data_IF_752975338040
#
_entry.id   IF_752975338040
#
_cell.length_a   1.000
_cell.length_b   1.000
_cell.length_c   1.000
_cell.angle_alpha   90.00
_cell.angle_beta   90.00
_cell.angle_gamma   90.00
#
_symmetry.space_group_name_H-M   'P 1'
#
loop_
_entity.id
_entity.type
_entity.pdbx_description
1 polymer ?
#
# COMPACT_ATOMS: atom_id res chain seq x y z
N UNK A 1 -36.78 -6.23 32.19
CA UNK A 1 -37.05 -7.04 33.48
C UNK A 1 -36.72 -8.13 32.88
N UNK A 2 -35.52 -9.29 33.28
CA UNK A 2 -35.49 -10.51 33.16
C UNK A 2 -36.14 -11.23 33.96
N UNK A 3 -36.88 -12.22 33.28
CA UNK A 3 -37.78 -13.25 34.21
C UNK A 3 -36.82 -14.70 33.89
N UNK A 4 -36.74 -14.91 35.19
CA UNK A 4 -35.95 -16.01 35.19
C UNK A 4 -36.90 -17.38 35.17
N UNK A 5 -35.94 -18.49 34.64
CA UNK A 5 -36.98 -19.60 34.33
C UNK A 5 -37.83 -20.10 35.04
N UNK A 6 -38.83 -21.25 35.31
CA UNK A 6 -39.16 -22.08 36.32
C UNK A 6 -38.43 -23.11 36.52
N UNK A 7 -38.85 -23.84 37.77
CA UNK A 7 -38.15 -25.23 37.89
C UNK A 7 -38.79 -26.04 37.08
N UNK A 8 -39.61 -25.85 36.24
CA UNK A 8 -40.36 -26.87 35.46
C UNK A 8 -39.64 -26.75 34.13
N UNK A 9 -38.80 -25.48 33.72
CA UNK A 9 -38.52 -25.49 32.37
C UNK A 9 -36.70 -25.77 32.53
N UNK A 10 -36.02 -25.47 33.89
CA UNK A 10 -35.08 -26.40 33.92
C UNK A 10 -35.02 -28.12 34.12
N UNK A 11 -36.10 -28.27 34.14
CA UNK A 11 -36.46 -30.00 34.20
C UNK A 11 -36.52 -30.74 32.26
N UNK A 12 -37.02 -29.66 31.98
CA UNK A 12 -37.14 -29.93 30.17
C UNK A 12 -35.90 -29.91 29.96
N UNK A 13 -34.99 -28.59 29.76
CA UNK A 13 -34.09 -28.58 29.40
C UNK A 13 -32.38 -29.45 30.03
N UNK A 14 -32.70 -30.12 30.93
CA UNK A 14 -31.70 -31.17 31.62
C UNK A 14 -32.32 -32.46 30.80
N UNK A 15 -33.74 -32.74 30.45
CA UNK A 15 -34.12 -33.90 29.70
C UNK A 15 -33.52 -33.54 28.05
N UNK A 16 -33.49 -32.36 28.07
CA UNK A 16 -33.09 -32.14 26.04
C UNK A 16 -31.85 -32.57 26.45
N UNK A 17 -30.61 -31.87 27.15
CA UNK A 17 -29.38 -32.39 27.46
C UNK A 17 -29.04 -34.11 27.67
N UNK A 18 -29.29 -34.51 27.94
CA UNK A 18 -29.36 -35.95 28.25
C UNK A 18 -29.68 -36.77 27.45
N UNK A 19 -31.02 -36.23 26.58
CA UNK A 19 -31.20 -36.80 24.70
C UNK A 19 -30.08 -36.81 24.12
N UNK A 20 -29.96 -35.38 23.99
CA UNK A 20 -28.15 -34.96 22.63
C UNK A 20 -27.29 -35.80 23.02
N UNK A 21 -26.97 -35.61 24.80
CA UNK A 21 -25.72 -36.64 24.80
C UNK A 21 -25.57 -38.27 24.53
N UNK A 22 -26.52 -38.87 24.92
CA UNK A 22 -26.98 -40.18 24.32
C UNK A 22 -27.10 -40.23 22.84
N UNK A 23 -27.68 -38.96 22.11
CA UNK A 23 -27.15 -39.00 20.40
C UNK A 23 -25.55 -39.18 20.38
N UNK A 24 -25.09 -37.85 20.90
CA UNK A 24 -23.88 -37.99 20.52
C UNK A 24 -22.64 -39.12 21.08
N UNK A 25 -22.91 -39.73 21.86
CA UNK A 25 -22.66 -41.32 22.50
C UNK A 25 -22.68 -42.35 21.34
N UNK A 26 -24.16 -42.34 20.83
CA UNK A 26 -24.28 -43.78 19.84
C UNK A 26 -23.73 -43.20 18.37
N UNK A 27 -23.73 -41.88 17.81
CA UNK A 27 -22.97 -41.32 16.82
C UNK A 27 -21.42 -41.75 17.19
N UNK A 28 -20.88 -41.33 18.11
CA UNK A 28 -19.46 -41.94 18.52
C UNK A 28 -19.13 -43.20 18.35
N UNK A 29 -19.81 -44.08 19.08
CA UNK A 29 -20.12 -45.29 19.06
C UNK A 29 -19.75 -45.81 17.23
N UNK A 30 -20.92 -45.42 17.01
CA UNK A 30 -21.22 -45.88 15.13
C UNK A 30 -19.77 -45.55 14.41
N UNK A 31 -19.18 -44.43 14.71
CA UNK A 31 -18.30 -43.87 14.17
C UNK A 31 -16.98 -44.72 14.48
N UNK A 32 -16.46 -45.17 15.46
CA UNK A 32 -15.55 -46.27 16.10
C UNK A 32 -15.56 -47.70 15.01
N UNK A 33 -16.77 -48.09 15.42
CA UNK A 33 -17.18 -49.31 14.28
C UNK A 33 -16.67 -49.19 12.87
N UNK A 34 -17.08 -47.90 12.04
CA UNK A 34 -16.56 -47.56 11.38
C UNK A 34 -15.45 -47.90 11.06
N UNK A 35 -14.37 -46.93 12.14
CA UNK A 35 -12.97 -47.21 11.55
C UNK A 35 -12.45 -48.42 12.35
N UNK A 36 -12.70 -49.52 12.86
CA UNK A 36 -12.48 -50.72 13.18
C UNK A 36 -12.76 -51.64 11.92
N UNK A 37 -13.63 -50.86 11.30
CA UNK A 37 -14.02 -51.75 10.02
C UNK A 37 -12.63 -51.45 8.48
N UNK A 38 -12.61 -50.44 8.68
CA UNK A 38 -11.63 -49.85 7.83
C UNK A 38 -10.40 -50.39 7.96
N UNK A 39 -10.05 -50.40 9.35
CA UNK A 39 -8.81 -51.39 9.43
C UNK A 39 -7.98 -53.00 9.02
N UNK A 40 -9.41 -53.41 8.81
CA UNK A 40 -9.64 -54.99 8.30
C UNK A 40 -9.03 -55.11 6.82
N UNK A 41 -9.42 -53.63 6.14
CA UNK A 41 -9.16 -54.05 4.53
C UNK A 41 -7.72 -53.83 4.06
N UNK A 42 -6.75 -53.41 5.06
CA UNK A 42 -5.30 -53.10 4.69
C UNK A 42 -4.56 -53.98 4.58
N UNK A 43 -4.79 -55.69 4.77
CA UNK A 43 -3.77 -56.79 4.69
C UNK A 43 -4.37 -57.95 3.71
N UNK A 44 -4.84 -57.86 2.74
CA UNK A 44 -4.78 -58.82 1.58
C UNK A 44 -4.76 -58.15 0.50
N UNK A 45 -3.66 -58.04 -0.34
CA UNK A 45 -3.61 -58.68 -1.92
C UNK A 45 -2.35 -58.05 -2.48
N UNK A 46 -1.47 -59.15 -2.56
CA UNK A 46 -0.10 -59.63 -3.41
C UNK A 46 -0.54 -59.57 -4.79
N UNK A 47 -0.24 -58.50 -5.56
CA UNK A 47 -0.19 -58.44 -7.06
C UNK A 47 0.66 -57.55 -7.91
N UNK A 48 1.63 -58.35 -8.24
CA UNK A 48 3.06 -57.85 -9.01
C UNK A 48 1.90 -56.67 -10.36
N UNK A 49 1.99 -55.89 -10.13
CA UNK A 49 1.36 -54.68 -11.41
C UNK A 49 2.34 -53.40 -11.32
N UNK A 50 3.29 -53.50 -12.20
CA UNK A 50 4.25 -52.22 -12.62
C UNK A 50 3.65 -50.89 -11.58
N UNK A 51 3.85 -50.22 -10.50
CA UNK A 51 3.94 -49.08 -10.22
C UNK A 51 4.44 -48.19 -10.93
N UNK A 52 3.92 -47.83 -11.64
CA UNK A 52 4.10 -46.34 -11.80
C UNK A 52 4.05 -45.36 -10.66
N UNK A 53 5.36 -44.94 -10.66
CA UNK A 53 5.59 -43.80 -9.12
C UNK A 53 4.66 -42.54 -10.06
N UNK A 54 3.64 -41.95 -9.27
CA UNK A 54 3.13 -40.41 -9.63
C UNK A 54 4.43 -40.02 -9.73
N UNK A 55 4.64 -39.66 -11.02
CA UNK A 55 5.42 -38.09 -11.61
C UNK A 55 5.45 -37.50 -10.27
N UNK A 56 6.45 -36.89 -9.89
CA UNK A 56 6.25 -35.57 -8.89
C UNK A 56 5.79 -34.81 -9.52
N UNK A 57 4.78 -34.10 -9.61
CA UNK A 57 3.92 -32.83 -10.72
C UNK A 57 4.96 -31.77 -9.50
N UNK A 58 5.55 -31.71 -10.06
CA UNK A 58 6.74 -30.58 -10.08
C UNK A 58 5.92 -29.45 -9.48
N UNK A 59 6.10 -29.20 -8.23
CA UNK A 59 5.04 -28.07 -7.20
C UNK A 59 5.03 -26.45 -8.15
N UNK A 60 4.51 -26.55 -8.94
CA UNK A 60 4.43 -25.10 -10.00
C UNK A 60 4.44 -24.19 -9.30
N UNK A 61 4.15 -23.88 -7.69
CA UNK A 61 4.46 -22.81 -6.88
C UNK A 61 5.83 -23.00 -6.28
N UNK A 62 6.78 -23.86 -6.66
CA UNK A 62 8.07 -24.00 -5.92
C UNK A 62 8.12 -23.52 -4.78
N UNK A 63 7.49 -23.44 -3.62
CA UNK A 63 7.60 -22.89 -2.46
C UNK A 63 7.61 -21.57 -2.47
N UNK A 64 6.28 -20.63 -3.63
CA UNK A 64 6.18 -19.38 -3.56
C UNK A 64 4.38 -19.15 -2.76
N UNK A 65 4.07 -19.98 -1.96
CA UNK A 65 2.83 -20.23 -1.40
C UNK A 65 2.41 -19.07 -0.54
N UNK A 66 1.04 -18.15 -0.76
CA UNK A 66 1.11 -17.18 0.37
C UNK A 66 -0.31 -17.84 0.81
N UNK A 67 -0.43 -17.47 2.23
CA UNK A 67 -1.86 -17.49 3.03
C UNK A 67 -2.14 -16.79 3.65
N UNK A 68 -3.52 -16.42 3.04
CA UNK A 68 -4.20 -15.05 3.67
C UNK A 68 -4.94 -15.40 5.19
N UNK A 69 -4.21 -14.83 6.31
CA UNK A 69 -4.72 -14.96 7.58
C UNK A 69 -6.77 -14.40 7.42
N UNK A 70 -7.25 -15.31 7.62
CA UNK A 70 -8.53 -15.64 7.59
C UNK A 70 -9.34 -14.62 9.28
N UNK A 71 -8.86 -13.18 8.72
CA UNK A 71 -9.03 -12.28 9.81
C UNK A 71 -10.66 -12.10 9.92
N UNK A 72 -11.17 -11.50 10.70
CA UNK A 72 -12.70 -11.00 11.24
C UNK A 72 -12.84 -9.36 10.63
N UNK A 73 -13.85 -9.63 9.60
CA UNK A 73 -14.57 -8.31 8.96
C UNK A 73 -14.40 -7.31 9.78
N UNK A 74 -14.42 -7.03 10.65
CA UNK A 74 -13.85 -5.88 11.43
C UNK A 74 -12.24 -5.46 11.02
N UNK A 75 -11.27 -5.97 10.70
CA UNK A 75 -10.54 -5.82 10.32
C UNK A 75 -9.73 -5.25 8.69
N UNK A 76 -11.28 -5.83 7.93
CA UNK A 76 -10.63 -5.07 7.00
C UNK A 76 -12.52 -4.78 5.85
N UNK A 77 -13.20 -5.56 5.69
CA UNK A 77 -14.90 -4.98 4.94
C UNK A 77 -14.99 -3.50 6.15
N UNK A 78 -15.45 -4.10 7.06
CA UNK A 78 -16.22 -3.28 8.16
C UNK A 78 -15.30 -2.21 8.30
N UNK A 79 -13.96 -1.72 8.28
CA UNK A 79 -13.45 -0.72 8.07
C UNK A 79 -13.82 0.20 6.92
N UNK A 80 -13.97 -0.52 5.85
CA UNK A 80 -14.17 0.33 4.66
C UNK A 80 -15.83 0.79 4.17
N UNK A 81 -17.06 -0.21 4.98
CA UNK A 81 -18.38 0.09 4.85
C UNK A 81 -18.09 1.48 6.00
N UNK A 82 -17.88 1.53 6.73
CA UNK A 82 -17.43 3.10 8.16
C UNK A 82 -16.94 4.23 7.14
N UNK A 83 -15.96 3.90 6.87
CA UNK A 83 -15.20 4.95 5.94
C UNK A 83 -16.19 5.61 4.88
N UNK A 84 -16.84 4.93 4.31
CA UNK A 84 -17.72 5.62 3.40
C UNK A 84 -18.91 6.23 4.04
N UNK A 85 -19.18 6.11 5.67
CA UNK A 85 -20.38 7.17 6.31
C UNK A 85 -19.21 8.27 7.00
N UNK A 86 -18.40 8.74 6.20
CA UNK A 86 -17.39 9.78 7.32
C UNK A 86 -17.71 10.85 6.17
N UNK A 87 -18.52 11.83 5.79
CA UNK A 87 -18.33 12.97 5.46
C UNK A 87 -19.06 14.16 6.09
N UNK A 88 -18.75 15.32 6.67
CA UNK A 88 -18.62 16.49 6.48
C UNK A 88 -17.69 17.18 6.54
N UNK A 89 -17.60 18.31 5.55
CA UNK A 89 -16.54 18.70 4.63
C UNK A 89 -15.80 19.72 5.82
N UNK A 90 -14.43 19.52 6.10
CA UNK A 90 -13.43 20.68 6.25
C UNK A 90 -11.73 19.65 6.83
N UNK A 91 -11.76 18.51 6.70
CA UNK A 91 -10.52 17.38 7.06
C UNK A 91 -10.11 17.12 5.88
N UNK A 92 -8.92 17.49 5.61
CA UNK A 92 -8.15 16.95 4.72
C UNK A 92 -7.56 15.94 4.81
N UNK A 93 -8.48 14.85 5.11
CA UNK A 93 -7.67 13.27 4.99
C UNK A 93 -8.72 12.06 4.42
N UNK A 94 -9.95 12.62 3.85
CA UNK A 94 -10.92 11.51 3.92
C UNK A 94 -10.95 11.04 2.28
N UNK A 95 -9.77 10.89 1.57
CA UNK A 95 -9.31 10.14 0.24
C UNK A 95 -9.37 9.07 0.10
N UNK A 96 -9.65 7.90 1.12
CA UNK A 96 -9.23 6.89 0.82
C UNK A 96 -10.77 5.36 0.33
N UNK A 97 -11.60 6.17 0.21
CA UNK A 97 -12.91 5.26 -0.11
C UNK A 97 -13.44 5.97 -1.51
N UNK A 98 -13.94 7.50 -1.25
CA UNK A 98 -14.51 8.26 -1.83
C UNK A 98 -13.40 8.18 -4.24
N UNK A 99 -12.72 7.09 -3.79
CA UNK A 99 -11.86 7.53 -5.49
C UNK A 99 -11.58 6.79 -6.13
N UNK A 100 -12.66 5.79 -6.60
CA UNK A 100 -12.92 4.66 -7.62
C UNK A 100 -13.96 5.27 -8.06
N UNK A 101 -14.49 6.65 -8.49
CA UNK A 101 -15.35 7.13 -9.42
C UNK A 101 -14.83 7.39 -10.60
N UNK A 102 -14.87 7.09 -11.57
CA UNK A 102 -14.70 7.50 -13.07
C UNK A 102 -15.27 9.20 -13.67
N UNK A 103 -14.77 10.32 -14.06
CA UNK A 103 -14.85 11.34 -14.10
C UNK A 103 -16.42 11.56 -15.19
N UNK A 104 -17.44 11.78 -14.25
CA UNK A 104 -18.43 12.61 -14.93
C UNK A 104 -17.98 13.96 -15.57
N UNK A 105 -18.61 14.11 -16.94
CA UNK A 105 -18.25 15.23 -17.69
C UNK A 105 -18.85 16.60 -17.03
N UNK A 106 -17.74 17.06 -16.53
CA UNK A 106 -17.62 18.27 -16.12
C UNK A 106 -16.12 19.18 -15.20
N UNK A 107 -15.47 19.04 -15.88
CA UNK A 107 -14.23 20.57 -15.65
C UNK A 107 -13.95 20.91 -16.15
N UNK A 108 -14.48 21.95 -17.00
CA UNK A 108 -14.24 22.91 -18.20
C UNK A 108 -13.42 24.39 -17.26
N UNK A 109 -11.63 23.67 -17.08
CA UNK A 109 -10.77 25.09 -17.26
C UNK A 109 -8.84 24.71 -16.70
N UNK A 110 -8.41 24.02 -17.70
CA UNK A 110 -6.90 23.49 -17.52
C UNK A 110 -6.21 22.47 -17.82
N UNK A 111 -7.19 21.36 -18.13
CA UNK A 111 -6.93 20.37 -18.78
C UNK A 111 -6.55 20.03 -20.46
N UNK A 112 -5.36 20.45 -21.33
CA UNK A 112 -5.32 20.22 -22.14
C UNK A 112 -4.37 19.11 -22.93
N UNK A 113 -4.49 18.13 -21.89
CA UNK A 113 -4.39 16.18 -21.69
C UNK A 113 -4.97 15.51 -21.77
N UNK A 114 -5.19 14.81 -22.72
CA UNK A 114 -5.92 13.15 -22.76
C UNK A 114 -5.14 12.29 -22.20
N UNK A 115 -5.45 11.53 -20.82
CA UNK A 115 -4.98 10.54 -20.10
C UNK A 115 -5.27 9.05 -21.09
N UNK A 116 -4.62 8.62 -21.67
CA UNK A 116 -5.28 7.49 -21.91
C UNK A 116 -4.38 6.47 -22.01
N UNK A 117 -5.04 5.13 -22.18
CA UNK A 117 -6.41 4.48 -21.82
C UNK A 117 -6.96 5.41 -20.59
N UNK A 118 -8.29 5.81 -20.90
CA UNK A 118 -9.24 6.72 -19.99
C UNK A 118 -9.40 5.12 -18.94
N UNK A 119 -9.90 4.11 -19.79
CA UNK A 119 -9.87 3.11 -18.81
C UNK A 119 -9.11 2.50 -17.60
N UNK A 120 -7.93 3.17 -17.61
CA UNK A 120 -6.58 2.91 -16.46
C UNK A 120 -6.26 3.84 -15.67
N UNK A 121 -7.34 4.58 -15.90
CA UNK A 121 -7.22 6.51 -15.03
C UNK A 121 -8.24 6.47 -14.12
N UNK A 122 -7.51 6.39 -12.49
CA UNK A 122 -8.61 6.39 -11.76
C UNK A 122 -8.30 7.73 -10.81
N UNK A 123 -9.39 8.07 -9.68
CA UNK A 123 -8.84 9.31 -8.54
C UNK A 123 -8.34 8.60 -7.42
N UNK A 124 -7.52 7.94 -7.59
CA UNK A 124 -6.66 6.66 -6.81
C UNK A 124 -6.18 7.61 -5.16
N UNK A 125 -7.25 7.45 -4.40
CA UNK A 125 -6.41 7.78 -3.10
C UNK A 125 -5.03 7.62 -2.24
N UNK A 126 -4.08 8.60 -2.04
CA UNK A 126 -2.85 8.44 -1.41
C UNK A 126 -2.50 7.20 -0.31
N UNK A 127 -4.05 6.68 0.71
CA UNK A 127 -3.64 5.87 1.53
C UNK A 127 -3.95 4.07 1.13
N UNK A 128 -4.60 4.44 -0.50
CA UNK A 128 -5.40 3.32 -0.30
C UNK A 128 -4.36 1.53 -0.84
N UNK A 129 -2.96 1.75 -0.50
CA UNK A 129 -2.02 0.97 -0.72
C UNK A 129 -2.50 -0.66 0.22
N UNK A 130 -3.40 -0.80 1.35
CA UNK A 130 -3.77 -1.73 1.83
C UNK A 130 -4.62 -2.93 1.24
N UNK A 131 -5.57 -1.69 0.25
CA UNK A 131 -7.01 -2.67 -0.70
C UNK A 131 -6.28 -3.23 -1.73
N UNK A 132 -5.33 -2.10 -2.31
CA UNK A 132 -4.79 -2.40 -3.60
C UNK A 132 -4.08 -3.67 -3.55
N UNK A 133 -2.87 -4.29 -2.64
CA UNK A 133 -2.26 -4.97 -2.01
C UNK A 133 -2.91 -6.22 -1.64
N UNK A 134 -3.90 -6.64 -0.71
CA UNK A 134 -4.98 -7.27 -0.53
C UNK A 134 -5.88 -7.58 -1.72
N UNK A 135 -6.39 -7.26 -2.61
CA UNK A 135 -6.91 -7.34 -3.82
C UNK A 135 -5.99 -8.05 -5.01
N UNK A 136 -4.64 -7.78 -5.01
CA UNK A 136 -3.26 -8.44 -5.42
C UNK A 136 -3.30 -9.72 -5.15
N UNK A 137 -3.00 -9.82 -3.69
CA UNK A 137 -3.36 -10.88 -3.16
C UNK A 137 -3.76 -12.51 -3.22
N UNK A 138 -5.04 -11.74 -2.90
CA UNK A 138 -6.46 -12.69 -3.47
C UNK A 138 -6.70 -13.34 -4.91
N UNK A 139 -5.59 -12.29 -5.88
CA UNK A 139 -5.86 -13.25 -7.62
C UNK A 139 -4.14 -14.01 -7.59
N UNK A 140 -3.59 -13.59 -6.71
CA UNK A 140 -2.37 -14.07 -6.34
C UNK A 140 -2.44 -16.24 -7.02
N UNK A 141 -1.57 -16.79 -7.94
CA UNK A 141 -1.26 -18.02 -8.65
C UNK A 141 -1.08 -19.00 -7.36
N UNK A 142 -0.29 -18.72 -6.99
CA UNK A 142 0.11 -19.78 -5.65
C UNK A 142 -0.66 -19.30 -4.70
N UNK A 143 -1.72 -19.16 -4.30
CA UNK A 143 -2.46 -18.85 -2.39
C UNK A 143 -3.19 -20.20 -2.72
N UNK A 144 -2.52 -20.91 -1.44
CA UNK A 144 -3.25 -21.34 -0.39
C UNK A 144 -4.24 -21.37 0.77
N UNK A 145 -5.37 -22.27 1.18
CA UNK A 145 -6.31 -22.77 1.69
C UNK A 145 -5.43 -23.33 2.99
N UNK A 146 -4.54 -24.43 2.70
CA UNK A 146 -3.43 -24.68 3.26
C UNK A 146 -2.25 -23.78 4.18
N UNK A 147 -2.03 -23.65 5.44
CA UNK A 147 -1.28 -22.71 5.99
C UNK A 147 0.04 -23.65 6.15
N UNK A 148 -0.59 -24.77 6.43
CA UNK A 148 1.16 -25.80 6.33
C UNK A 148 1.80 -25.56 5.15
N UNK A 149 1.28 -25.60 3.43
CA UNK A 149 2.15 -25.37 2.69
C UNK A 149 2.25 -23.63 2.29
N UNK A 150 2.15 -22.82 3.36
CA UNK A 150 2.78 -21.47 2.98
C UNK A 150 4.07 -21.15 3.34
N UNK A 151 4.68 -19.99 2.74
CA UNK A 151 6.00 -19.75 2.18
C UNK A 151 5.92 -18.46 3.18
N UNK A 152 4.81 -17.82 2.90
CA UNK A 152 4.49 -16.01 3.14
C UNK A 152 2.78 -16.07 3.74
N UNK A 153 3.06 -15.14 5.21
CA UNK A 153 1.69 -15.34 5.47
C UNK A 153 1.21 -13.92 5.72
N UNK A 154 0.22 -13.39 4.75
CA UNK A 154 -0.58 -11.92 4.53
C UNK A 154 -1.74 -11.91 5.47
N UNK A 155 -1.63 -10.44 6.28
CA UNK A 155 -2.17 -10.24 7.17
C UNK A 155 -2.65 -9.27 6.98
N UNK A 156 -4.32 -9.26 6.49
CA UNK A 156 -5.39 -8.55 6.02
C UNK A 156 -5.86 -7.54 7.06
N UNK A 157 -5.14 -6.48 7.58
CA UNK A 157 -5.86 -5.29 8.70
C UNK A 157 -5.18 -4.59 7.81
N UNK A 158 -6.68 -3.41 7.59
CA UNK A 158 -6.34 -2.37 7.19
C UNK A 158 -6.46 -1.18 7.98
N UNK A 159 -5.07 -1.25 8.86
CA UNK A 159 -4.83 -0.74 10.27
C UNK A 159 -4.55 0.93 9.18
N UNK A 160 -4.28 1.74 8.31
CA UNK A 160 -3.69 3.12 7.96
C UNK A 160 -5.36 3.20 7.85
N UNK A 161 -6.77 2.70 7.53
CA UNK A 161 -7.87 3.22 7.21
C UNK A 161 -8.43 3.16 8.15
N UNK A 162 -7.91 1.82 9.31
CA UNK A 162 -8.53 2.32 10.42
C UNK A 162 -8.08 3.53 11.77
N UNK A 163 -6.94 3.51 11.83
CA UNK A 163 -6.15 4.70 12.68
C UNK A 163 -6.94 5.83 11.96
N UNK A 164 -7.00 6.33 10.89
CA UNK A 164 -7.49 7.70 10.01
C UNK A 164 -8.73 8.00 10.37
N UNK A 165 -9.28 7.37 10.73
CA UNK A 165 -10.81 7.63 11.71
C UNK A 165 -10.73 8.19 13.33
N UNK A 166 -9.29 8.00 13.87
CA UNK A 166 -9.60 8.24 14.94
C UNK A 166 -7.99 9.23 15.02
N UNK A 167 -7.19 9.16 14.02
CA UNK A 167 -6.40 10.43 14.30
C UNK A 167 -6.22 11.44 15.05
N UNK A 168 -7.46 12.53 14.67
CA UNK A 168 -7.84 13.66 15.52
C UNK A 168 -8.62 13.56 16.55
N UNK A 169 -8.92 12.43 17.00
CA UNK A 169 -10.15 12.31 18.26
C UNK A 169 -9.00 12.75 19.53
N UNK A 170 -9.59 13.20 20.85
CA UNK A 170 -8.86 12.93 21.69
C UNK A 170 -9.08 11.14 22.40
N UNK A 171 -9.86 10.16 21.99
CA UNK A 171 -10.01 9.05 22.76
C UNK A 171 -8.91 8.01 22.29
N UNK A 172 -7.99 7.95 22.53
CA UNK A 172 -6.46 7.65 21.87
C UNK A 172 -6.81 6.44 21.75
N UNK A 173 -7.15 5.59 23.26
CA UNK A 173 -7.59 4.22 22.83
C UNK A 173 -8.54 3.61 22.19
N UNK A 174 -9.04 4.44 21.15
CA UNK A 174 -10.13 3.96 19.43
C UNK A 174 -9.38 3.61 18.86
N UNK A 175 -7.45 4.59 18.91
CA UNK A 175 -6.28 4.16 17.61
C UNK A 175 -6.06 2.76 17.77
N UNK A 176 -5.84 2.45 18.88
CA UNK A 176 -5.09 1.02 19.26
C UNK A 176 -6.03 -0.07 19.37
N UNK A 177 -6.99 0.11 19.50
CA UNK A 177 -8.22 -1.25 20.11
C UNK A 177 -7.87 -2.17 18.95
N UNK A 178 -8.02 -2.04 17.25
CA UNK A 178 -7.97 -3.37 16.70
C UNK A 178 -6.54 -3.60 16.74
N UNK A 179 -5.54 -3.07 16.86
CA UNK A 179 -4.34 -3.20 16.89
C UNK A 179 -3.90 -4.47 18.21
N UNK A 180 -4.41 -4.09 19.37
CA UNK A 180 -4.40 -4.77 20.28
C UNK A 180 -5.42 -6.05 20.23
N UNK A 181 -6.53 -6.05 19.58
CA UNK A 181 -7.24 -6.94 19.09
C UNK A 181 -6.26 -8.52 18.01
N UNK A 182 -6.12 -7.62 17.43
CA UNK A 182 -5.22 -8.50 15.98
C UNK A 182 -3.76 -9.03 16.33
N UNK A 183 -2.80 -8.31 17.93
CA UNK A 183 -2.10 -9.03 18.50
C UNK A 183 -2.81 -10.31 19.11
N UNK A 184 -4.23 -10.34 19.90
CA UNK A 184 -4.48 -11.36 20.34
C UNK A 184 -4.78 -12.26 19.64
N UNK A 185 -5.30 -12.23 18.68
CA UNK A 185 -5.62 -13.31 17.31
C UNK A 185 -4.56 -14.22 16.89
N UNK A 186 -3.11 -12.71 16.60
CA UNK A 186 -1.98 -13.76 16.06
C UNK A 186 -1.30 -14.68 17.19
N UNK A 187 -1.04 -14.13 18.63
CA UNK A 187 -0.53 -14.69 19.62
C UNK A 187 -1.34 -16.71 20.14
N UNK A 188 -2.66 -16.36 19.50
CA UNK A 188 -3.65 -17.27 19.38
C UNK A 188 -3.16 -18.23 18.17
N UNK A 189 -2.24 -17.86 17.38
CA UNK A 189 -2.28 -18.67 16.33
C UNK A 189 -1.19 -19.46 15.97
N UNK A 190 -1.45 -20.45 15.91
CA UNK A 190 -0.34 -21.49 15.68
C UNK A 190 0.92 -21.14 14.77
N UNK A 191 0.30 -20.78 14.10
CA UNK A 191 1.43 -20.49 12.33
C UNK A 191 2.36 -19.28 12.88
N UNK A 192 1.64 -18.30 13.24
CA UNK A 192 2.23 -17.04 13.94
C UNK A 192 3.39 -16.92 14.97
N UNK A 193 2.77 -18.27 15.82
CA UNK A 193 3.93 -18.68 16.65
C UNK A 193 5.25 -19.18 16.26
N UNK A 194 5.27 -20.41 15.27
CA UNK A 194 6.10 -21.01 14.62
C UNK A 194 7.18 -20.41 14.52
N UNK A 195 6.94 -19.13 13.97
CA UNK A 195 8.45 -18.34 13.81
C UNK A 195 8.50 -16.93 14.32
N UNK A 196 7.62 -16.60 15.44
CA UNK A 196 7.30 -15.64 16.23
C UNK A 196 7.00 -14.35 14.97
N UNK A 197 5.99 -14.46 14.03
CA UNK A 197 5.45 -13.90 13.01
C UNK A 197 7.00 -13.22 12.27
N UNK A 198 8.28 -14.06 11.69
CA UNK A 198 8.82 -13.93 10.90
C UNK A 198 8.62 -13.97 9.37
N UNK A 199 7.54 -14.93 9.05
CA UNK A 199 7.17 -15.55 7.31
C UNK A 199 5.84 -14.48 7.74
N UNK A 200 5.52 -13.22 8.02
CA UNK A 200 3.98 -12.60 7.82
C UNK A 200 4.76 -11.42 7.51
N UNK A 201 4.02 -10.71 6.90
CA UNK A 201 3.29 -9.69 6.43
C UNK A 201 2.39 -9.12 6.54
N UNK A 202 2.49 -7.50 6.73
CA UNK A 202 1.54 -6.70 7.12
C UNK A 202 1.71 -5.18 6.19
N UNK A 203 0.82 -5.13 5.78
CA UNK A 203 0.73 -3.58 4.65
C UNK A 203 0.23 -2.55 5.61
N UNK A 204 0.55 -1.50 5.29
CA UNK A 204 0.19 -0.44 6.35
C UNK A 204 -0.11 1.03 5.61
N UNK A 205 -1.01 1.31 5.09
CA UNK A 205 -1.76 2.10 3.92
C UNK A 205 -1.56 3.93 4.31
N UNK A 206 -0.46 3.97 5.45
CA UNK A 206 0.32 5.24 6.01
C UNK A 206 1.32 5.34 6.01
N UNK A 207 2.04 6.86 6.65
CA UNK A 207 3.29 6.45 6.73
C UNK A 207 3.66 6.29 7.83
N UNK A 208 5.01 6.00 8.48
CA UNK A 208 5.35 4.88 9.65
C UNK A 208 4.53 5.65 10.85
N UNK A 209 4.82 7.23 10.94
CA UNK A 209 4.20 8.19 12.30
C UNK A 209 3.25 8.01 12.50
N UNK A 210 2.34 7.74 11.66
CA UNK A 210 0.64 7.16 11.88
C UNK A 210 0.72 5.80 13.17
N UNK A 211 1.35 5.17 13.15
CA UNK A 211 1.63 4.29 14.30
C UNK A 211 2.72 3.82 14.96
N UNK A 212 3.50 4.96 14.92
CA UNK A 212 4.85 4.89 16.13
C UNK A 212 4.59 5.38 17.66
N UNK A 213 3.25 5.86 17.83
CA UNK A 213 3.13 6.06 19.18
C UNK A 213 3.63 5.32 20.39
N UNK A 214 4.31 5.92 21.06
CA UNK A 214 5.33 5.42 22.41
C UNK A 214 3.51 4.76 23.42
N UNK A 215 3.45 4.03 23.91
CA UNK A 215 2.46 3.32 24.88
C UNK A 215 2.22 4.58 25.83
N UNK A 216 3.25 4.66 26.48
CA UNK A 216 3.91 6.18 27.75
C UNK A 216 3.16 6.97 27.28
N UNK A 217 3.15 7.65 25.97
CA UNK A 217 2.92 9.28 25.37
C UNK A 217 1.51 8.94 24.69
N UNK A 218 -0.10 9.05 26.09
CA UNK A 218 -1.28 9.29 25.04
C UNK A 218 -1.96 10.45 24.35
N UNK A 219 -1.00 11.34 24.47
CA UNK A 219 -1.14 12.53 23.85
C UNK A 219 -0.51 12.87 22.57
N UNK A 220 0.69 11.67 22.70
CA UNK A 220 1.05 12.03 21.03
C UNK A 220 0.23 11.68 19.56
N UNK A 221 0.66 12.02 18.61
CA UNK A 221 0.26 11.35 17.39
C UNK A 221 0.37 10.06 17.11
N UNK A 222 -0.74 9.45 16.14
CA UNK A 222 -0.50 7.85 15.98
C UNK A 222 -1.21 7.03 16.55
N UNK A 223 -1.28 6.03 16.08
CA UNK A 223 -1.30 4.22 17.36
C UNK A 223 -0.51 3.95 17.61
N UNK A 224 -0.67 3.11 18.57
CA UNK A 224 0.61 2.22 19.26
C UNK A 224 1.04 0.78 18.50
N UNK A 225 0.69 0.65 17.40
CA UNK A 225 0.50 -0.67 16.46
C UNK A 225 2.22 -0.79 16.21
N UNK A 226 3.04 -0.47 15.33
CA UNK A 226 4.14 -0.21 15.16
C UNK A 226 5.16 -0.52 16.87
N UNK A 227 4.77 0.46 17.85
CA UNK A 227 5.56 0.21 19.49
C UNK A 227 5.34 -1.43 19.96
N UNK A 228 4.11 -2.09 19.25
CA UNK A 228 4.22 -3.52 20.14
C UNK A 228 5.59 -4.45 19.90
N UNK A 229 6.00 -4.97 20.61
CA UNK A 229 7.23 -5.57 20.54
C UNK A 229 6.84 -6.86 19.73
N UNK A 230 5.85 -7.07 20.08
CA UNK A 230 5.46 -9.08 19.21
C UNK A 230 5.46 -8.76 18.11
N UNK A 231 5.10 -7.43 17.26
CA UNK A 231 4.88 -7.47 16.21
C UNK A 231 6.11 -7.28 15.35
N UNK A 232 7.33 -6.98 16.33
CA UNK A 232 8.75 -6.22 15.48
C UNK A 232 9.24 -7.46 14.17
N UNK A 233 9.16 -8.66 14.35
CA UNK A 233 9.34 -9.79 13.46
C UNK A 233 8.94 -10.01 12.74
N UNK A 234 7.57 -9.42 12.24
CA UNK A 234 6.67 -9.19 11.10
C UNK A 234 7.41 -8.37 10.09
N UNK A 235 7.18 -8.32 8.92
CA UNK A 235 7.33 -7.50 8.01
C UNK A 235 6.46 -6.25 7.35
N UNK A 236 6.59 -5.29 7.96
CA UNK A 236 5.88 -3.79 7.30
C UNK A 236 5.90 -3.50 5.67
N UNK A 237 5.11 -3.14 5.05
CA UNK A 237 5.20 -2.54 4.03
C UNK A 237 4.53 -1.64 3.82
N UNK A 238 5.22 0.09 3.80
CA UNK A 238 4.09 1.39 4.20
C UNK A 238 4.28 2.08 2.96
N UNK A 239 4.03 3.16 2.63
CA UNK A 239 4.04 4.17 2.03
C UNK A 239 5.18 5.30 2.42
N UNK A 240 5.94 4.82 3.54
CA UNK A 240 7.02 5.62 4.24
C UNK A 240 7.48 4.67 5.31
N UNK A 241 8.82 4.22 5.14
CA UNK A 241 9.52 3.57 5.97
C UNK A 241 10.13 4.21 7.30
N UNK A 242 10.09 3.88 8.44
CA UNK A 242 11.34 4.31 9.02
C UNK A 242 12.89 3.53 8.50
N UNK A 243 13.46 4.44 8.54
CA UNK A 243 14.97 3.93 7.71
C UNK A 243 15.60 3.26 8.45
N UNK A 244 15.60 3.67 9.76
CA UNK A 244 16.40 2.73 10.73
C UNK A 244 15.68 1.12 11.33
N UNK A 245 14.57 0.79 10.50
CA UNK A 245 14.09 -0.68 10.76
C UNK A 245 14.34 -1.11 9.57
N UNK A 246 14.71 -2.47 9.73
CA UNK A 246 15.20 -3.58 9.02
C UNK A 246 13.82 -4.67 8.56
N UNK A 247 12.64 -4.40 9.22
CA UNK A 247 11.43 -5.25 9.32
C UNK A 247 10.59 -4.08 8.73
N UNK A 248 10.89 -3.26 8.08
CA UNK A 248 10.28 -2.38 6.95
C UNK A 248 10.90 -1.82 5.91
N UNK A 249 9.98 -1.97 4.95
CA UNK A 249 9.95 -1.49 3.19
C UNK A 249 9.09 -0.23 3.13
N UNK A 250 9.40 0.31 2.28
CA UNK A 250 8.17 1.99 1.20
C UNK A 250 7.98 0.75 0.02
N UNK A 251 6.87 0.84 0.04
CA UNK A 251 6.13 0.87 -1.76
C UNK A 251 6.00 2.27 -2.00
N UNK A 252 6.00 2.37 -3.15
CA UNK A 252 5.01 3.41 -3.76
C UNK A 252 4.10 3.56 -3.57
N UNK A 253 3.69 5.12 -3.63
CA UNK A 253 2.49 5.65 -3.07
C UNK A 253 1.61 5.13 -4.10
N UNK A 254 -0.20 4.78 -4.04
CA UNK A 254 -0.80 4.81 -5.05
C UNK A 254 -0.66 5.88 -5.81
N UNK A 255 -0.73 5.96 -7.30
CA UNK A 255 -0.91 6.52 -8.41
C UNK A 255 -2.29 7.01 -9.01
N UNK A 256 -2.60 7.29 -10.04
CA UNK A 256 -4.03 7.29 -10.48
C UNK A 256 -4.05 6.51 -11.90
N UNK A 257 -3.01 5.73 -12.26
CA UNK A 257 -2.90 4.96 -13.00
C UNK A 257 -2.76 3.04 -12.82
N UNK A 258 -3.45 2.54 -13.21
CA UNK A 258 -4.01 1.14 -13.03
C UNK A 258 -4.39 0.49 -14.04
N UNK A 259 -3.15 0.18 -14.98
CA UNK A 259 -3.50 -0.65 -15.98
C UNK A 259 -4.31 -2.63 -15.81
N UNK A 260 -4.51 -2.77 -17.08
CA UNK A 260 -5.07 -4.66 -17.04
C UNK A 260 -4.45 -5.01 -17.51
N UNK A 261 -3.33 -4.66 -18.83
CA UNK A 261 -2.74 -5.23 -19.65
C UNK A 261 -1.63 -4.47 -20.24
N UNK A 262 -0.61 -5.05 -20.91
CA UNK A 262 0.73 -5.09 -21.14
C UNK A 262 0.49 -3.85 -21.93
N UNK A 263 -0.61 -3.36 -23.01
CA UNK A 263 -1.06 -3.06 -23.86
C UNK A 263 -1.28 -1.24 -23.35
N UNK A 264 -2.24 -1.32 -22.46
CA UNK A 264 -2.42 -0.28 -21.52
C UNK A 264 -1.12 0.68 -21.14
N UNK A 265 -0.36 -0.24 -20.83
CA UNK A 265 1.20 0.23 -20.36
C UNK A 265 2.00 0.31 -21.78
N UNK A 266 1.87 0.27 -22.33
CA UNK A 266 2.75 0.70 -23.58
C UNK A 266 2.25 1.97 -24.89
N UNK A 267 0.91 1.98 -24.74
CA UNK A 267 0.11 3.28 -24.77
C UNK A 267 0.05 4.21 -23.61
N UNK A 268 0.33 4.13 -22.13
CA UNK A 268 1.04 4.97 -21.95
C UNK A 268 2.44 5.38 -21.96
N UNK A 269 2.87 4.49 -22.21
CA UNK A 269 4.54 4.80 -22.25
C UNK A 269 4.69 5.34 -24.00
N UNK A 270 3.90 5.62 -24.86
CA UNK A 270 3.86 6.22 -25.83
C UNK A 270 3.56 7.79 -25.65
N UNK A 271 2.62 7.83 -24.84
CA UNK A 271 1.89 9.04 -24.36
C UNK A 271 3.01 9.81 -23.85
N UNK A 272 3.77 9.35 -22.44
CA UNK A 272 4.69 10.04 -21.99
C UNK A 272 5.93 10.04 -22.62
N UNK A 273 6.59 9.08 -23.41
CA UNK A 273 7.28 9.58 -24.38
C UNK A 273 7.34 10.76 -25.18
N UNK A 274 6.14 10.75 -26.19
CA UNK A 274 5.89 12.00 -27.71
C UNK A 274 5.25 13.21 -26.41
N UNK A 275 5.39 13.26 -25.37
CA UNK A 275 5.01 14.26 -24.68
C UNK A 275 6.15 15.44 -25.02
N UNK A 276 5.34 16.38 -25.78
CA UNK A 276 6.48 18.25 -25.89
C UNK A 276 7.04 18.47 -25.11
N UNK A 277 6.60 18.24 -23.73
CA UNK A 277 7.27 18.87 -22.48
C UNK A 277 7.28 20.38 -22.29
N UNK A 278 6.27 20.76 -22.63
CA UNK A 278 6.37 22.52 -23.04
C UNK A 278 6.75 23.81 -21.46
N UNK A 279 6.34 22.72 -20.93
CA UNK A 279 6.44 23.34 -19.44
C UNK A 279 8.30 22.69 -18.74
N UNK A 280 9.16 23.84 -18.75
CA UNK A 280 10.82 23.42 -18.58
C UNK A 280 10.58 23.31 -16.70
N UNK A 281 9.36 24.07 -15.72
CA UNK A 281 9.80 23.50 -14.06
C UNK A 281 8.32 23.66 -14.11
N UNK A 282 7.66 22.54 -13.17
CA UNK A 282 6.67 22.77 -12.09
C UNK A 282 6.68 22.42 -10.81
N UNK A 283 5.26 23.32 -10.04
CA UNK A 283 5.69 23.21 -9.07
C UNK A 283 4.01 22.98 -8.90
N UNK A 284 3.68 21.58 -8.14
CA UNK A 284 2.50 21.09 -7.57
C UNK A 284 2.24 21.55 -5.85
N UNK A 285 1.89 22.24 -5.21
CA UNK A 285 1.73 22.23 -4.07
C UNK A 285 1.08 23.62 -3.18
N UNK A 286 0.78 23.42 -2.00
CA UNK A 286 0.32 24.45 -1.13
C UNK A 286 1.17 25.09 -0.24
N UNK A 287 1.10 26.30 0.20
CA UNK A 287 2.30 26.76 1.15
C UNK A 287 1.86 26.21 2.82
N UNK A 288 2.39 26.39 3.41
CA UNK A 288 2.00 25.80 4.43
C UNK A 288 2.30 26.82 6.16
N UNK A 289 1.64 26.54 6.98
CA UNK A 289 1.53 28.27 7.79
C UNK A 289 2.70 27.86 8.95
N UNK A 290 3.17 29.01 9.24
CA UNK A 290 4.29 28.26 10.30
C UNK A 290 5.73 28.91 9.94
N UNK A 291 7.06 28.72 10.51
CA UNK A 291 8.19 28.62 10.38
C UNK A 291 8.93 27.86 10.28
N UNK A 292 8.06 26.19 10.05
CA UNK A 292 9.33 25.18 9.72
C UNK A 292 9.97 25.24 8.44
N UNK A 293 10.77 24.11 8.87
CA UNK A 293 11.75 23.82 7.63
C UNK A 293 10.91 23.53 6.40
N UNK A 294 10.13 22.76 6.29
CA UNK A 294 9.04 22.29 5.27
C UNK A 294 8.58 23.37 4.35
N UNK A 295 7.89 24.65 5.65
CA UNK A 295 7.22 25.85 5.25
C UNK A 295 8.21 26.70 4.76
N UNK A 296 9.37 26.96 5.14
CA UNK A 296 10.37 27.71 4.37
C UNK A 296 10.88 27.34 2.89
N UNK A 297 11.24 25.68 3.11
CA UNK A 297 11.59 25.26 1.75
C UNK A 297 10.46 25.93 0.77
N UNK A 298 9.10 25.33 0.78
CA UNK A 298 8.10 25.64 -0.12
C UNK A 298 8.10 27.57 -0.38
N UNK A 299 8.20 27.80 0.41
CA UNK A 299 7.95 29.85 0.26
C UNK A 299 9.16 30.15 -0.68
N UNK A 300 10.25 29.26 -0.12
CA UNK A 300 11.88 29.82 -0.90
C UNK A 300 11.43 29.32 -2.51
N UNK A 301 11.16 28.25 -2.65
CA UNK A 301 10.86 27.17 -4.37
C UNK A 301 9.51 28.38 -4.96
N UNK A 302 8.58 28.19 -4.27
CA UNK A 302 7.76 29.41 -4.92
C UNK A 302 8.01 30.65 -5.31
N UNK A 303 8.89 31.50 -4.18
CA UNK A 303 9.55 33.11 -4.85
C UNK A 303 10.19 32.75 -5.85
N UNK A 304 11.21 31.46 -5.77
CA UNK A 304 12.04 31.49 -7.10
C UNK A 304 11.46 31.15 -8.65
N UNK A 305 10.41 30.23 -8.35
CA UNK A 305 9.61 30.11 -9.54
C UNK A 305 8.47 31.21 -9.71
N UNK A 306 8.18 32.34 -9.04
CA UNK A 306 7.41 33.59 -9.52
C UNK A 306 8.77 34.31 -9.88
N UNK A 307 9.92 34.89 -9.64
CA UNK A 307 10.86 35.28 -10.45
C UNK A 307 10.90 35.05 -11.82
N UNK A 308 10.89 33.83 -11.89
CA UNK A 308 11.30 32.84 -13.42
C UNK A 308 9.65 32.07 -14.33
N UNK A 309 8.78 33.56 -14.00
CA UNK A 309 7.76 33.03 -14.45
C UNK A 309 7.36 32.45 -15.60
N UNK A 310 8.72 32.77 -16.46
CA UNK A 310 8.58 31.90 -18.12
C UNK A 310 8.94 30.48 -17.78
N UNK A 311 9.79 30.01 -17.05
CA UNK A 311 10.19 28.84 -17.01
C UNK A 311 9.50 28.02 -15.45
N UNK A 312 8.84 28.73 -15.03
CA UNK A 312 8.14 27.73 -14.08
C UNK A 312 6.51 27.92 -13.98
N UNK A 313 6.06 26.80 -13.95
CA UNK A 313 4.52 27.00 -13.64
C UNK A 313 3.93 26.45 -12.23
N UNK A 314 3.38 27.48 -11.51
CA UNK A 314 3.08 27.03 -10.08
C UNK A 314 1.31 26.36 -10.30
N UNK A 315 1.36 25.16 -9.44
CA UNK A 315 0.21 24.79 -9.44
C UNK A 315 0.13 24.83 -7.92
N UNK A 316 -1.12 25.70 -7.99
CA UNK A 316 -1.75 26.19 -6.33
C UNK A 316 -2.63 25.49 -6.16
N UNK A 317 -2.05 23.96 -5.03
CA UNK A 317 -3.25 23.09 -4.57
C UNK A 317 -3.67 23.62 -3.13
N UNK A 318 -3.44 24.70 -2.57
CA UNK A 318 -4.39 25.30 -1.47
C UNK A 318 -5.62 26.27 -2.53
N UNK A 319 -5.71 25.98 -4.04
CA UNK A 319 -7.13 26.49 -4.58
C UNK A 319 -8.11 25.54 -5.18
N UNK A 320 -6.98 24.57 -5.57
CA UNK A 320 -7.60 23.86 -7.07
C UNK A 320 -8.40 22.77 -6.50
N UNK A 321 -7.87 22.15 -4.19
CA UNK A 321 -7.72 21.31 -4.84
C UNK A 321 -7.17 19.80 -5.26
N UNK A 322 -5.99 19.22 -5.28
CA UNK A 322 -5.10 18.63 -5.95
C UNK A 322 -5.33 16.95 -5.86
N UNK A 323 -5.83 16.71 -4.35
CA UNK A 323 -6.38 15.62 -4.14
C UNK A 323 -7.72 14.97 -4.84
N UNK A 324 -8.32 16.09 -4.92
CA UNK A 324 -9.57 15.74 -5.58
C UNK A 324 -10.15 16.33 -7.36
N UNK A 325 -8.41 16.72 -7.42
CA UNK A 325 -8.68 17.22 -8.96
C UNK A 325 -6.71 16.45 -9.36
N UNK A 326 -6.82 14.76 -9.51
CA UNK A 326 -5.43 14.84 -9.24
C UNK A 326 -5.53 14.62 -10.83
N UNK A 327 -6.42 14.50 -11.83
CA UNK A 327 -5.91 14.84 -13.46
C UNK A 327 -5.46 16.27 -14.11
N UNK A 328 -5.60 17.21 -13.17
CA UNK A 328 -5.09 18.24 -13.67
C UNK A 328 -3.39 18.61 -13.07
N UNK A 329 -3.22 18.12 -11.85
CA UNK A 329 -1.30 17.22 -11.65
C UNK A 329 -0.86 16.86 -12.32
N UNK A 330 -1.47 15.89 -13.19
CA UNK A 330 -1.11 14.51 -14.16
C UNK A 330 -0.90 15.25 -15.17
N UNK A 331 -1.77 16.29 -15.94
CA UNK A 331 -1.66 17.17 -16.76
C UNK A 331 -0.18 18.14 -16.80
N UNK A 332 0.00 18.51 -15.64
CA UNK A 332 0.70 19.55 -15.75
C UNK A 332 2.19 19.23 -15.80
N UNK A 333 2.36 18.02 -14.77
CA UNK A 333 3.43 17.11 -14.65
C UNK A 333 3.74 16.34 -16.20
N UNK A 334 2.87 15.91 -17.06
CA UNK A 334 3.04 15.61 -18.28
C UNK A 334 3.56 16.46 -19.44
N UNK A 335 3.29 17.93 -18.98
CA UNK A 335 4.19 18.87 -19.76
C UNK A 335 5.22 18.78 -19.22
N UNK A 336 5.35 18.59 -18.17
CA UNK A 336 6.88 19.36 -17.79
C UNK A 336 7.90 18.05 -17.61
N UNK A 337 9.19 19.35 -17.66
CA UNK A 337 10.79 18.49 -17.58
C UNK A 337 10.64 18.38 -16.65
N UNK A 338 11.41 18.97 -15.64
CA UNK A 338 11.74 18.94 -14.18
C UNK A 338 9.86 19.69 -13.09
N UNK A 339 9.93 18.11 -12.35
CA UNK A 339 9.06 18.39 -11.40
C UNK A 339 9.55 18.68 -9.54
N UNK A 340 9.03 20.03 -9.16
CA UNK A 340 9.93 20.25 -7.93
C UNK A 340 9.32 19.36 -6.72
N UNK A 341 9.93 18.74 -6.22
CA UNK A 341 9.53 17.81 -5.08
C UNK A 341 9.62 17.82 -3.68
N UNK A 342 9.46 19.27 -3.38
CA UNK A 342 9.89 19.70 -1.75
C UNK A 342 9.08 18.26 -1.05
N UNK A 343 9.52 18.26 0.31
CA UNK A 343 8.94 17.28 1.19
C UNK A 343 7.20 17.89 1.78
N UNK A 344 6.50 16.76 2.05
CA UNK A 344 5.26 17.10 2.52
C UNK A 344 5.20 17.27 4.23
N UNK A 345 4.48 16.54 5.10
CA UNK A 345 3.83 16.64 6.38
C UNK A 345 5.35 15.51 6.69
N UNK A 346 5.45 14.88 6.23
CA UNK A 346 6.76 14.11 6.24
C UNK A 346 7.36 14.02 4.86
N UNK A 347 8.91 13.63 4.74
CA UNK A 347 9.90 13.14 3.73
C UNK A 347 8.95 13.49 2.33
N UNK A 348 8.53 12.32 2.41
CA UNK A 348 7.97 11.67 1.19
C UNK A 348 6.23 12.17 1.13
N UNK A 349 5.89 12.38 -0.35
CA UNK A 349 4.49 12.54 -0.53
C UNK A 349 4.48 11.69 -2.09
N UNK A 350 2.80 11.21 -2.13
CA UNK A 350 1.86 11.00 -3.87
C UNK A 350 2.72 11.55 -4.80
N UNK A 351 2.81 12.87 -4.99
CA UNK A 351 3.04 13.86 -5.75
C UNK A 351 4.68 13.45 -6.40
N UNK A 352 4.92 13.14 -5.65
CA UNK A 352 6.50 12.60 -5.95
C UNK A 352 6.38 11.24 -7.30
N UNK A 353 5.52 10.44 -7.19
CA UNK A 353 5.07 9.31 -7.86
C UNK A 353 4.00 9.76 -9.03
N UNK A 354 3.04 10.40 -8.19
CA UNK A 354 2.19 11.02 -9.76
C UNK A 354 2.96 11.88 -10.85
N UNK A 355 3.88 12.44 -10.47
CA UNK A 355 5.33 12.85 -11.67
C UNK A 355 5.89 12.16 -12.30
N UNK A 356 6.47 11.28 -11.33
CA UNK A 356 7.04 9.60 -12.31
C UNK A 356 6.22 8.71 -13.23
N UNK A 357 5.03 8.86 -12.97
CA UNK A 357 4.36 7.90 -13.92
C UNK A 357 3.83 9.20 -15.27
N UNK A 358 3.61 10.48 -14.79
CA UNK A 358 3.84 11.55 -15.77
C UNK A 358 5.05 11.37 -16.52
N UNK A 359 5.76 11.10 -16.31
CA UNK A 359 7.44 10.91 -17.00
C UNK A 359 8.17 12.48 -16.96
N UNK A 360 7.70 13.19 -15.85
CA UNK A 360 8.36 13.98 -15.56
C UNK A 360 9.58 13.94 -14.63
N UNK A 361 10.81 14.56 -14.75
CA UNK A 361 11.94 14.04 -14.24
C UNK A 361 11.60 15.10 -12.70
N UNK A 362 12.03 14.12 -11.64
CA UNK A 362 11.43 14.63 -10.16
C UNK A 362 13.17 15.68 -9.76
N UNK A 363 12.98 16.61 -9.03
CA UNK A 363 13.86 18.06 -8.30
C UNK A 363 13.55 17.44 -6.94
N UNK A 364 14.39 16.60 -6.31
CA UNK A 364 14.29 16.27 -5.14
C UNK A 364 15.18 17.56 -3.77
N UNK A 365 14.50 17.49 -2.88
CA UNK A 365 15.64 18.13 -1.61
C UNK A 365 16.13 17.47 -0.32
N UNK A 366 15.67 16.31 -0.34
CA UNK A 366 16.30 15.35 0.65
C UNK A 366 16.18 13.93 0.45
N UNK A 367 17.41 13.32 0.70
CA UNK A 367 17.44 11.71 -0.10
C UNK A 367 16.22 11.08 0.89
N UNK A 368 15.72 11.54 2.29
CA UNK A 368 14.48 10.81 2.83
C UNK A 368 13.49 11.13 1.84
N UNK A 369 13.46 11.66 0.84
CA UNK A 369 11.88 11.77 -0.44
C UNK A 369 12.07 11.01 -1.00
N UNK A 370 12.69 10.01 -1.60
CA UNK A 370 13.15 9.13 -2.15
C UNK A 370 14.20 7.57 -1.87
N UNK A 371 15.65 8.58 -1.89
CA UNK A 371 16.79 7.49 -2.15
C UNK A 371 16.47 6.32 -0.70
N UNK A 372 16.24 7.10 0.70
CA UNK A 372 16.21 5.87 1.52
C UNK A 372 15.16 5.42 1.52
N UNK A 373 14.26 5.41 1.13
CA UNK A 373 12.92 4.58 1.25
C UNK A 373 11.81 3.75 0.38
N UNK A 374 12.18 3.52 -1.15
CA UNK A 374 11.93 2.96 -2.09
C UNK A 374 13.02 2.31 -2.81
N UNK A 375 13.86 1.47 -1.70
CA UNK A 375 14.88 0.72 -2.31
C UNK A 375 14.48 -0.71 -2.97
N UNK A 376 13.89 -0.70 -3.20
CA UNK A 376 13.07 -2.22 -3.90
C UNK A 376 12.55 -1.54 -5.59
N UNK A 377 12.01 -0.41 -5.51
CA UNK A 377 11.46 0.16 -6.71
C UNK A 377 11.79 0.71 -7.55
N UNK A 378 12.59 2.07 -7.04
CA UNK A 378 13.78 3.06 -7.65
C UNK A 378 15.18 2.68 -7.77
N UNK A 379 16.18 2.94 -9.07
CA UNK A 379 17.37 2.91 -9.18
C UNK A 379 17.69 2.89 -7.89
N UNK A 380 19.02 1.88 -7.60
CA UNK A 380 20.13 2.43 -6.52
C UNK A 380 21.04 3.48 -6.69
N UNK A 381 21.04 3.88 -7.93
CA UNK A 381 21.88 5.53 -8.33
C UNK A 381 20.53 6.50 -8.82
N UNK A 382 20.97 7.27 -7.70
CA UNK A 382 19.70 8.49 -7.75
C UNK A 382 20.10 9.44 -8.61
N UNK A 383 20.88 9.50 -9.21
CA UNK A 383 21.44 10.77 -10.61
C UNK A 383 21.01 9.87 -11.67
N UNK A 384 20.58 8.86 -11.80
CA UNK A 384 20.34 8.07 -12.73
C UNK A 384 18.84 9.06 -13.78
N UNK A 385 18.01 8.85 -12.73
CA UNK A 385 16.28 8.96 -12.84
C UNK A 385 15.98 10.93 -12.09
N UNK A 386 16.87 11.48 -11.17
CA UNK A 386 16.31 12.36 -10.45
C UNK A 386 17.52 13.38 -10.65
N UNK A 387 17.49 15.11 -9.89
CA UNK A 387 18.05 15.68 -9.97
C UNK A 387 17.92 16.54 -8.25
N UNK A 388 19.17 16.79 -7.84
CA UNK A 388 18.86 16.81 -5.78
C UNK A 388 19.60 18.05 -6.10
N UNK A 389 19.12 18.96 -5.09
CA UNK A 389 19.58 19.88 -4.59
C UNK A 389 19.47 20.07 -3.03
N UNK A 390 20.68 20.26 -2.28
CA UNK A 390 20.30 20.29 -0.85
C UNK A 390 19.65 21.39 -0.16
N UNK A 391 18.83 20.88 0.78
CA UNK A 391 17.59 21.62 1.38
C UNK A 391 18.05 22.66 1.79
N UNK A 392 19.03 22.62 2.31
CA UNK A 392 20.22 24.39 3.41
C UNK A 392 20.21 25.03 1.96
N UNK A 393 21.25 24.87 0.94
CA UNK A 393 21.26 25.77 -0.01
C UNK A 393 20.04 26.33 -0.77
N UNK A 394 19.05 25.78 -1.06
CA UNK A 394 17.87 26.20 -1.48
C UNK A 394 17.26 27.52 -0.46
N UNK A 395 16.81 27.01 0.87
CA UNK A 395 16.54 28.04 2.07
C UNK A 395 17.04 28.98 2.12
N UNK A 396 18.43 29.10 2.08
CA UNK A 396 19.61 29.99 2.54
C UNK A 396 19.41 31.05 1.13
N UNK A 397 19.02 30.75 0.25
CA UNK A 397 19.01 31.48 -1.43
C UNK A 397 20.03 31.50 -1.89
N UNK A 398 21.24 30.73 -1.63
CA UNK A 398 22.72 30.48 -2.30
C UNK A 398 22.52 29.73 -3.44
N UNK A 399 21.48 28.45 -4.02
CA UNK A 399 21.30 28.26 -5.38
C UNK A 399 19.73 29.05 -5.75
N UNK A 400 19.99 29.28 -7.18
CA UNK A 400 18.34 29.54 -7.95
C UNK A 400 18.16 28.56 -9.08
N UNK A 401 17.49 27.45 -8.21
CA UNK A 401 16.89 25.85 -8.70
C UNK A 401 16.81 26.33 -10.11
N UNK A 402 15.54 27.05 -10.24
CA UNK A 402 14.88 27.54 -11.87
C UNK A 402 15.83 27.36 -12.80
N UNK A 403 17.01 28.64 -12.30
CA UNK A 403 18.15 28.76 -13.22
C UNK A 403 19.22 27.39 -13.50
N UNK A 404 19.25 27.06 -12.62
CA UNK A 404 20.52 25.55 -12.41
C UNK A 404 19.94 24.10 -13.38
N UNK A 405 18.32 24.56 -12.87
CA UNK A 405 17.67 23.44 -13.95
C UNK A 405 17.63 24.02 -15.56
N UNK A 406 17.91 25.26 -16.03
CA UNK A 406 17.67 25.33 -17.00
C UNK A 406 18.97 25.30 -18.18
N UNK A 407 19.92 25.35 -17.02
CA UNK A 407 21.60 24.76 -17.76
C UNK A 407 21.40 23.50 -18.01
N UNK A 408 20.65 22.65 -17.67
CA UNK A 408 20.80 21.08 -17.54
C UNK A 408 21.00 20.94 -19.58
N UNK A 409 21.86 20.36 -19.87
CA UNK A 409 21.99 20.08 -20.97
C UNK A 409 20.57 18.96 -21.64
N UNK A 410 20.00 19.10 -22.54
CA UNK A 410 19.26 18.64 -23.50
C UNK A 410 19.50 16.46 -23.52
N UNK A 411 20.87 16.26 -23.65
CA UNK A 411 21.33 15.40 -23.89
C UNK A 411 21.17 14.51 -22.24
N UNK A 412 21.32 15.33 -21.44
CA UNK A 412 21.09 14.87 -19.60
C UNK A 412 19.89 14.55 -19.31
N UNK A 413 18.67 15.69 -20.18
CA UNK A 413 17.63 15.48 -19.52
C UNK A 413 17.03 14.18 -20.46
N UNK A 414 16.90 14.14 -21.48
CA UNK A 414 16.79 12.65 -22.61
C UNK A 414 16.86 11.47 -21.31
N UNK A 415 18.43 11.67 -20.86
CA UNK A 415 18.53 10.28 -20.50
C UNK A 415 17.75 9.95 -19.42
N UNK A 416 17.22 10.94 -18.66
CA UNK A 416 16.66 11.17 -16.99
C UNK A 416 15.19 10.69 -17.72
N UNK A 417 15.11 11.56 -18.52
CA UNK A 417 13.85 10.76 -19.13
C UNK A 417 13.28 9.53 -19.54
N UNK A 418 14.57 8.63 -20.34
CA UNK A 418 14.57 7.42 -20.33
C UNK A 418 14.28 7.10 -19.42
N UNK A 419 15.08 7.51 -18.01
CA UNK A 419 15.12 6.56 -17.05
C UNK A 419 13.51 6.38 -16.46
N UNK A 420 13.73 7.67 -16.20
CA UNK A 420 11.76 7.54 -15.80
C UNK A 420 10.91 7.10 -16.29
N UNK A 421 10.86 6.84 -17.42
CA UNK A 421 9.98 5.83 -18.41
C UNK A 421 9.92 4.81 -17.95
N UNK A 422 11.43 4.00 -18.06
CA UNK A 422 11.38 2.58 -17.76
C UNK A 422 11.26 2.68 -16.18
N UNK A 423 11.09 3.03 -14.86
CA UNK A 423 10.62 3.20 -14.07
C UNK A 423 9.34 2.99 -13.77
N UNK A 424 8.52 3.73 -14.41
CA UNK A 424 7.00 3.74 -14.64
C UNK A 424 6.08 2.62 -14.50
N UNK A 425 6.34 1.10 -14.82
CA UNK A 425 5.58 -0.09 -14.64
C UNK A 425 6.08 -0.54 -13.19
N UNK A 426 7.14 -0.46 -12.64
CA UNK A 426 7.47 -0.79 -11.47
C UNK A 426 6.93 -0.19 -10.55
N UNK A 427 6.47 1.01 -10.32
CA UNK A 427 5.86 2.45 -9.03
C UNK A 427 4.03 1.80 -9.32
N UNK A 428 3.48 1.69 -10.53
CA UNK A 428 2.30 1.07 -10.32
C UNK A 428 1.83 0.16 -9.45
N UNK A 429 0.29 0.03 -9.28
CA UNK A 429 -0.10 -1.44 -9.32
C UNK A 429 -1.40 -1.90 -10.50
N UNK A 430 -1.14 -2.60 -11.04
CA UNK A 430 -2.16 -3.18 -12.29
C UNK A 430 -3.01 -3.64 -11.10
N UNK A 431 -4.19 -3.92 -12.13
CA UNK A 431 -5.40 -4.45 -11.45
C UNK A 431 -4.91 -6.05 -11.51
N UNK A 432 -4.15 -6.43 -12.46
CA UNK A 432 -3.78 -7.89 -12.66
C UNK A 432 -2.53 -8.08 -12.93
N UNK A 433 -1.63 -9.37 -13.00
CA UNK A 433 0.10 -9.78 -13.16
C UNK A 433 -0.05 -8.95 -14.76
N UNK A 434 1.06 -8.48 -15.29
CA UNK A 434 1.70 -7.93 -16.17
C UNK A 434 2.33 -8.78 -17.03
N UNK A 435 2.78 -9.80 -18.42
CA UNK A 435 3.22 -10.06 -18.78
C UNK A 435 4.99 -9.18 -19.63
N UNK A 436 5.72 -9.05 -18.85
CA UNK A 436 7.13 -8.40 -19.26
C UNK A 436 7.74 -7.13 -18.44
N UNK A 437 6.21 -6.69 -17.36
CA UNK A 437 5.89 -5.79 -16.78
C UNK A 437 6.01 -5.69 -15.38
N UNK A 438 7.11 -6.64 -13.95
CA UNK A 438 6.81 -6.16 -12.92
C UNK A 438 6.46 -5.06 -12.24
N UNK A 439 4.97 -5.06 -11.80
CA UNK A 439 5.12 -4.01 -10.88
C UNK A 439 5.00 -3.34 -9.73
N UNK A 440 4.55 -2.71 -8.87
CA UNK A 440 4.60 -2.69 -7.79
C UNK A 440 4.59 -3.89 -6.44
N UNK A 441 3.52 -4.38 -7.12
CA UNK A 441 3.51 -5.78 -6.22
C UNK A 441 3.88 -7.03 -6.67
N UNK A 442 4.18 -7.14 -7.39
CA UNK A 442 5.00 -8.51 -8.41
C UNK A 442 6.37 -8.09 -7.53
N UNK A 443 7.23 -7.16 -7.46
CA UNK A 443 8.61 -6.95 -6.77
C UNK A 443 8.48 -6.77 -5.63
N UNK A 444 7.36 -6.25 -5.00
CA UNK A 444 7.06 -6.21 -3.23
C UNK A 444 7.02 -7.92 -2.97
N UNK A 445 6.16 -8.91 -3.77
CA UNK A 445 6.15 -10.42 -3.52
C UNK A 445 7.06 -10.76 -3.73
N UNK A 446 7.60 -10.90 -4.54
CA UNK A 446 9.28 -11.48 -4.88
C UNK A 446 10.10 -11.14 -3.67
N UNK A 447 10.19 -9.74 -3.50
CA UNK A 447 11.39 -9.64 -2.54
C UNK A 447 10.94 -10.25 -0.97
N UNK A 448 9.62 -10.22 -0.74
CA UNK A 448 9.02 -10.91 0.59
C UNK A 448 9.03 -12.46 0.51
N UNK A 449 8.99 -12.84 -0.47
CA UNK A 449 9.56 -14.84 -0.94
C UNK A 449 10.70 -15.13 -0.84
N UNK A 450 11.42 -14.34 -1.71
CA UNK A 450 12.69 -14.48 -1.80
C UNK A 450 13.49 -14.32 -0.23
N UNK A 451 12.86 -12.99 0.90
CA UNK A 451 13.87 -13.67 2.38
C UNK A 451 13.19 -14.53 3.09
N UNK A 452 12.35 -15.29 2.89
CA UNK A 452 12.00 -16.49 3.54
C UNK A 452 12.69 -18.10 3.29
N UNK A 453 13.94 -17.74 2.12
CA UNK A 453 14.92 -18.34 1.64
C UNK A 453 15.76 -18.60 3.21
N UNK A 454 16.07 -19.65 3.45
CA UNK A 454 16.49 -20.23 4.47
C UNK A 454 18.53 -19.88 4.96
#
# INVERSE_FOLDING_TARGET
>A
MCIAPTPREMAKLASIATVMLLLLLTNWISQEKKFQSDRRWLFSSRFLGRKTFPLFQRDHCQGKRVYIHPLPPQFNRQILERACFITPPTSNDSGALDSLQFPGETATLVSSCRLLPASSWYRTGQFALEIMIHERFRRYQCLTDDPHLANLFYIPYYAGLDVSQYLFTKQVQMRDKLGQRLLGYLQGNRHWNRKRGRDHVLVLGRIVWDFGRSEENHESWGSSLLSIQELDNATKLLIERDVWRSSQMALPYPTGFHPDSRQEIDEWLAVVNGSSRDLLVSFAGALRDGNGSTATMRRSLRRQCQRHERLCTILRCERINCEENPEIVTCVALRSVFCLMPPGDSPTRKAFFDGLVAGCIPVVFSEHTAYTQYLWHLPRDPESYSIFFPHHSVIDGSIDVIQELARIPAARVRSLQDAVARIIPRIIYAKSSLDGYPDAFDIALEKLLVAQEP
#
